data_IF_123908353877
#
_entry.id   IF_123908353877
#
_cell.length_a   1.000
_cell.length_b   1.000
_cell.length_c   1.000
_cell.angle_alpha   90.00
_cell.angle_beta   90.00
_cell.angle_gamma   90.00
#
_symmetry.space_group_name_H-M   'P 1'
#
loop_
_entity.id
_entity.type
_entity.pdbx_description
1 polymer ?
#
# COMPACT_ATOMS: atom_id res chain seq x y z
N UNK A 1 33.61 -21.90 -15.34
CA UNK A 1 33.73 -20.43 -15.49
C UNK A 1 34.40 -19.38 -15.01
N UNK A 2 35.61 -18.46 -15.84
CA UNK A 2 36.20 -17.43 -15.49
C UNK A 2 35.19 -16.50 -14.63
N UNK A 3 36.15 -15.69 -13.82
CA UNK A 3 36.10 -14.62 -12.68
C UNK A 3 35.02 -13.69 -13.47
N UNK A 4 35.89 -12.93 -15.04
CA UNK A 4 35.80 -12.38 -15.74
C UNK A 4 34.27 -12.20 -16.50
N UNK A 5 33.93 -13.14 -16.35
CA UNK A 5 32.81 -14.20 -17.32
C UNK A 5 31.68 -13.91 -15.95
N UNK A 6 31.69 -14.42 -14.89
CA UNK A 6 30.93 -14.28 -14.20
C UNK A 6 29.98 -13.14 -13.87
N UNK A 7 31.34 -12.16 -13.47
CA UNK A 7 31.57 -10.49 -13.18
C UNK A 7 30.57 -10.04 -14.54
N UNK A 8 30.82 -10.27 -15.99
CA UNK A 8 30.33 -9.92 -17.05
C UNK A 8 28.61 -10.26 -16.72
N UNK A 9 28.23 -11.20 -16.65
CA UNK A 9 26.83 -12.08 -16.43
C UNK A 9 26.18 -11.81 -15.23
N UNK A 10 26.97 -11.04 -14.31
CA UNK A 10 25.67 -10.40 -13.35
C UNK A 10 25.59 -8.86 -13.55
N UNK A 11 26.59 -8.56 -14.30
CA UNK A 11 26.30 -6.77 -14.56
C UNK A 11 25.62 -6.74 -15.88
N UNK A 12 25.31 -7.55 -17.07
CA UNK A 12 24.47 -7.96 -18.04
C UNK A 12 22.98 -8.30 -17.21
N UNK A 13 23.01 -9.06 -15.54
CA UNK A 13 21.81 -9.21 -15.75
C UNK A 13 21.00 -8.02 -14.97
N UNK A 14 22.15 -7.16 -13.97
CA UNK A 14 21.12 -5.77 -13.27
C UNK A 14 21.22 -4.76 -14.41
N UNK A 15 21.95 -4.67 -15.77
CA UNK A 15 21.20 -3.64 -17.09
C UNK A 15 19.90 -4.25 -17.21
N UNK A 16 19.57 -5.43 -17.37
CA UNK A 16 19.12 -5.78 -18.11
C UNK A 16 17.40 -5.43 -16.96
N UNK A 17 18.09 -5.83 -15.42
CA UNK A 17 16.70 -5.71 -14.28
C UNK A 17 16.24 -4.12 -14.43
N UNK A 18 17.11 -3.14 -14.73
CA UNK A 18 17.37 -1.83 -14.40
C UNK A 18 16.22 -1.31 -16.13
N UNK A 19 16.61 -1.82 -17.05
CA UNK A 19 15.96 -1.53 -18.48
C UNK A 19 14.46 -1.69 -18.43
N UNK A 20 14.02 -3.23 -17.12
CA UNK A 20 12.56 -3.85 -16.68
C UNK A 20 12.59 -4.85 -17.75
N UNK A 21 14.00 -5.73 -18.46
CA UNK A 21 13.98 -6.71 -18.95
C UNK A 21 14.02 -7.98 -18.34
N UNK A 22 12.96 -8.10 -17.42
CA UNK A 22 12.94 -9.03 -16.20
C UNK A 22 13.20 -10.59 -16.84
N UNK A 23 12.93 -10.79 -18.05
CA UNK A 23 13.51 -12.25 -18.13
C UNK A 23 14.54 -12.37 -18.72
N UNK A 24 15.25 -11.46 -19.49
CA UNK A 24 16.66 -11.89 -19.79
C UNK A 24 17.55 -11.52 -18.35
N UNK A 25 17.40 -10.68 -17.41
CA UNK A 25 18.01 -10.19 -16.15
C UNK A 25 18.02 -11.67 -15.35
N UNK A 26 16.78 -12.35 -15.15
CA UNK A 26 16.68 -13.84 -14.52
C UNK A 26 17.56 -15.27 -15.48
N UNK A 27 17.44 -14.68 -16.81
CA UNK A 27 18.18 -15.75 -17.89
C UNK A 27 19.32 -15.68 -17.24
N UNK A 28 20.54 -14.65 -17.11
CA UNK A 28 21.61 -14.68 -16.72
C UNK A 28 22.06 -14.61 -15.26
N UNK A 29 21.02 -14.41 -14.08
CA UNK A 29 21.20 -15.06 -13.07
C UNK A 29 21.08 -16.20 -12.79
N UNK A 30 20.35 -17.03 -13.64
CA UNK A 30 20.27 -18.59 -13.57
C UNK A 30 21.10 -19.17 -13.76
N UNK A 31 22.16 -18.57 -14.90
CA UNK A 31 23.31 -19.40 -15.12
C UNK A 31 24.55 -19.43 -13.49
N UNK A 32 24.46 -18.15 -13.24
CA UNK A 32 25.29 -18.14 -12.20
C UNK A 32 24.92 -18.83 -10.74
N UNK A 33 24.06 -19.12 -10.97
CA UNK A 33 23.56 -20.05 -9.94
C UNK A 33 23.23 -21.71 -9.80
N UNK A 34 23.63 -21.67 -10.68
CA UNK A 34 23.88 -22.77 -11.34
C UNK A 34 25.40 -23.27 -10.79
N UNK A 35 25.95 -22.37 -10.36
CA UNK A 35 27.45 -22.57 -10.11
C UNK A 35 27.28 -22.55 -8.52
N UNK A 36 26.10 -21.71 -7.90
CA UNK A 36 26.29 -21.22 -6.58
C UNK A 36 24.57 -20.98 -6.23
N UNK A 37 24.65 -22.23 -5.88
CA UNK A 37 23.03 -22.42 -5.66
C UNK A 37 21.94 -21.80 -4.20
N UNK A 38 23.08 -21.68 -3.74
CA UNK A 38 22.84 -20.78 -2.24
C UNK A 38 23.11 -19.37 -2.04
N UNK A 39 23.77 -18.53 -3.39
CA UNK A 39 23.59 -17.46 -3.45
C UNK A 39 22.33 -16.72 -3.04
N UNK A 40 21.97 -15.69 -2.02
CA UNK A 40 20.87 -15.56 -1.68
C UNK A 40 20.68 -13.83 -2.69
N UNK A 41 21.70 -13.54 -2.96
CA UNK A 41 21.56 -12.71 -3.75
C UNK A 41 20.93 -12.54 -5.03
N UNK A 42 21.48 -13.76 -5.52
CA UNK A 42 20.90 -14.41 -7.21
C UNK A 42 19.24 -14.52 -6.63
N UNK A 43 19.38 -15.08 -5.66
CA UNK A 43 17.69 -15.65 -5.49
C UNK A 43 16.96 -14.34 -5.39
N UNK A 44 16.82 -13.93 -4.53
CA UNK A 44 16.60 -12.47 -4.28
C UNK A 44 16.61 -11.55 -6.17
N UNK A 45 17.57 -11.25 -6.59
CA UNK A 45 17.18 -10.70 -7.56
C UNK A 45 16.18 -11.82 -8.85
N UNK A 46 16.57 -12.93 -9.01
CA UNK A 46 15.54 -13.77 -9.61
C UNK A 46 14.01 -13.92 -8.89
N UNK A 47 13.47 -13.95 -7.77
CA UNK A 47 12.59 -13.54 -7.30
C UNK A 47 12.13 -12.32 -7.18
N UNK A 48 12.91 -11.03 -7.69
CA UNK A 48 12.05 -9.95 -7.75
C UNK A 48 11.80 -9.69 -9.73
N UNK A 49 12.46 -10.23 -10.33
CA UNK A 49 12.14 -10.53 -11.89
C UNK A 49 10.30 -11.09 -11.96
N UNK A 50 10.54 -12.20 -11.19
CA UNK A 50 9.00 -12.55 -11.23
C UNK A 50 7.90 -12.24 -10.29
N UNK A 51 8.03 -11.08 -9.17
CA UNK A 51 7.11 -10.61 -8.92
C UNK A 51 6.82 -9.39 -9.72
N UNK A 52 7.76 -8.40 -10.46
CA UNK A 52 7.87 -7.21 -11.74
C UNK A 52 6.75 -8.44 -12.75
N UNK A 53 7.03 -9.41 -12.94
CA UNK A 53 5.95 -10.19 -13.93
C UNK A 53 5.15 -10.73 -13.45
N UNK A 54 4.61 -10.39 -12.15
CA UNK A 54 3.14 -10.50 -11.78
C UNK A 54 2.98 -12.68 -11.36
N UNK A 55 4.10 -13.04 -11.43
CA UNK A 55 4.64 -14.53 -11.37
C UNK A 55 4.78 -15.10 -9.74
N UNK A 56 3.26 -14.86 -9.04
CA UNK A 56 3.64 -15.06 -7.96
C UNK A 56 3.97 -16.47 -7.15
N UNK A 57 3.45 -17.41 -8.04
CA UNK A 57 4.56 -18.64 -7.69
C UNK A 57 5.42 -18.84 -7.61
N UNK A 58 6.77 -18.82 -8.82
CA UNK A 58 7.77 -19.04 -9.14
C UNK A 58 8.32 -17.55 -7.94
N UNK A 59 7.77 -16.62 -7.79
CA UNK A 59 8.47 -15.69 -6.74
C UNK A 59 8.27 -16.20 -5.01
N UNK A 60 7.33 -17.03 -4.74
CA UNK A 60 7.02 -17.70 -3.50
C UNK A 60 8.76 -19.02 -3.81
N UNK A 61 8.18 -19.37 -4.86
CA UNK A 61 9.48 -20.94 -4.83
C UNK A 61 11.03 -20.35 -4.47
N UNK A 62 11.42 -18.94 -4.99
CA UNK A 62 12.70 -18.18 -4.99
C UNK A 62 12.91 -17.82 -3.29
N UNK A 63 11.57 -17.45 -2.71
CA UNK A 63 11.57 -16.86 -1.68
C UNK A 63 12.03 -18.20 -0.53
N UNK A 64 10.79 -18.95 -0.65
CA UNK A 64 10.99 -20.24 0.28
C UNK A 64 12.92 -20.73 0.12
N UNK A 65 13.06 -20.82 -0.93
CA UNK A 65 14.88 -21.24 -1.11
C UNK A 65 15.54 -20.46 -0.13
N UNK A 66 15.80 -19.09 -0.35
CA UNK A 66 16.18 -17.87 0.33
C UNK A 66 15.82 -18.23 2.34
N UNK A 67 14.72 -18.42 2.80
CA UNK A 67 14.32 -18.72 4.25
C UNK A 67 14.68 -20.11 4.55
N UNK A 68 14.84 -20.67 3.48
CA UNK A 68 15.11 -22.12 4.05
C UNK A 68 17.00 -22.28 4.07
N UNK A 69 17.52 -21.04 3.29
CA UNK A 69 18.79 -21.03 3.69
C UNK A 69 19.33 -19.92 5.05
N UNK A 70 18.68 -19.08 4.75
CA UNK A 70 18.85 -18.28 5.93
C UNK A 70 17.58 -17.24 6.57
N UNK A 71 16.82 -17.79 7.46
CA UNK A 71 15.64 -17.56 7.93
C UNK A 71 15.54 -16.14 8.76
N UNK A 72 16.61 -15.74 8.78
CA UNK A 72 17.30 -14.69 9.53
C UNK A 72 17.50 -13.44 8.34
N UNK A 73 17.02 -13.42 6.75
CA UNK A 73 16.47 -12.84 5.96
C UNK A 73 15.14 -12.10 6.13
N UNK A 74 15.46 -10.65 6.53
CA UNK A 74 14.39 -9.82 6.97
C UNK A 74 13.38 -9.99 5.70
N UNK A 75 14.09 -8.96 5.07
CA UNK A 75 13.72 -9.29 3.43
C UNK A 75 12.69 -9.59 2.29
N UNK A 76 13.56 -10.46 2.78
CA UNK A 76 12.60 -12.31 2.09
C UNK A 76 11.80 -12.67 2.90
N UNK A 77 11.79 -12.73 3.99
CA UNK A 77 11.01 -13.32 4.94
C UNK A 77 9.40 -12.61 4.96
N UNK A 78 9.76 -11.28 4.71
CA UNK A 78 8.48 -10.19 4.92
C UNK A 78 7.88 -9.95 3.28
N UNK A 79 8.62 -10.33 2.69
CA UNK A 79 8.04 -10.54 0.98
C UNK A 79 7.53 -12.25 0.95
N UNK A 80 8.13 -12.82 1.49
CA UNK A 80 7.37 -14.44 1.23
C UNK A 80 5.91 -14.06 1.95
N UNK A 81 6.09 -13.73 3.48
CA UNK A 81 4.14 -13.41 4.01
C UNK A 81 3.55 -12.53 3.08
N UNK A 82 4.44 -11.68 2.56
CA UNK A 82 3.33 -10.74 1.32
C UNK A 82 2.87 -11.40 0.44
N UNK A 83 3.66 -12.48 -0.49
CA UNK A 83 3.30 -13.33 -1.37
C UNK A 83 2.34 -14.26 -1.07
N UNK A 84 2.44 -14.76 0.17
CA UNK A 84 1.15 -16.05 0.52
C UNK A 84 0.13 -15.29 0.87
N UNK A 85 0.67 -14.05 0.96
CA UNK A 85 -0.85 -13.17 1.52
C UNK A 85 -2.14 -12.88 -0.16
N UNK A 86 -1.18 -12.45 -0.92
CA UNK A 86 -2.19 -12.07 -1.90
C UNK A 86 -2.26 -13.47 -2.86
N UNK A 87 -1.21 -14.62 -2.38
CA UNK A 87 -2.25 -15.75 -3.11
C UNK A 87 -3.19 -16.42 -1.84
N UNK A 88 -4.10 -15.40 -0.92
CA UNK A 88 -5.03 -16.18 -0.35
C UNK A 88 -4.49 -17.64 0.94
N UNK A 89 -2.98 -17.84 0.83
CA UNK A 89 -2.65 -18.88 1.79
C UNK A 89 -2.74 -18.01 3.17
N UNK A 90 -3.05 -17.79 3.46
CA UNK A 90 -3.29 -16.86 5.11
C UNK A 90 -2.52 -17.59 6.00
N UNK A 91 -3.30 -19.00 6.13
CA UNK A 91 -3.03 -19.67 7.17
C UNK A 91 -1.00 -19.94 7.25
N UNK A 92 -0.63 -20.15 6.20
CA UNK A 92 0.97 -20.23 5.92
C UNK A 92 1.51 -18.88 6.02
N UNK A 93 0.93 -17.43 5.67
CA UNK A 93 1.71 -16.21 6.25
C UNK A 93 1.68 -16.33 7.70
N UNK A 94 -0.05 -16.46 8.21
CA UNK A 94 0.52 -16.72 9.59
C UNK A 94 1.53 -17.73 10.22
N UNK A 95 2.02 -18.29 9.94
CA UNK A 95 2.75 -19.76 10.46
C UNK A 95 4.25 -18.65 10.07
N UNK A 96 4.79 -17.82 9.16
CA UNK A 96 6.03 -17.28 9.06
C UNK A 96 6.02 -16.50 9.87
N UNK A 97 4.92 -15.21 9.85
CA UNK A 97 5.15 -14.26 10.72
C UNK A 97 5.44 -14.79 12.61
N UNK A 98 4.71 -15.69 13.08
CA UNK A 98 4.75 -16.40 14.05
C UNK A 98 6.22 -16.84 14.61
N UNK A 99 6.79 -17.99 13.24
CA UNK A 99 8.12 -18.02 12.76
C UNK A 99 9.44 -16.79 13.40
N UNK A 100 9.23 -15.82 12.15
CA UNK A 100 10.00 -14.79 12.27
C UNK A 100 9.97 -14.08 14.09
N UNK A 101 8.69 -13.99 14.22
CA UNK A 101 8.74 -12.94 15.58
C UNK A 101 9.84 -14.06 17.07
N UNK A 102 9.34 -15.29 16.89
CA UNK A 102 9.97 -16.15 17.37
C UNK A 102 11.18 -16.30 17.60
N UNK A 103 11.76 -16.03 16.18
CA UNK A 103 13.24 -15.85 16.35
C UNK A 103 13.55 -14.08 16.36
N UNK A 104 12.36 -13.39 16.49
CA UNK A 104 13.15 -11.81 16.47
C UNK A 104 13.70 -11.28 15.19
N UNK A 105 13.44 -11.90 13.84
CA UNK A 105 13.60 -11.28 12.52
C UNK A 105 12.62 -9.94 11.93
N UNK A 106 10.99 -10.18 12.67
CA UNK A 106 9.85 -9.47 12.66
C UNK A 106 10.01 -8.62 14.01
N UNK A 107 9.27 -7.53 13.56
CA UNK A 107 9.21 -6.80 14.56
C UNK A 107 7.41 -6.31 14.81
N UNK A 108 7.21 -5.95 15.68
CA UNK A 108 5.68 -5.78 16.35
C UNK A 108 4.77 -5.40 15.35
N UNK A 109 4.81 -4.90 14.19
CA UNK A 109 3.98 -4.79 13.33
C UNK A 109 3.55 -5.75 12.58
N UNK A 110 4.44 -7.17 12.64
CA UNK A 110 3.68 -8.13 12.31
C UNK A 110 3.03 -8.73 12.82
N UNK A 111 3.15 -8.83 14.00
CA UNK A 111 1.77 -9.25 15.10
C UNK A 111 0.52 -8.44 15.23
N UNK A 112 0.65 -7.25 14.36
CA UNK A 112 -0.76 -6.67 14.55
C UNK A 112 -1.28 -6.98 12.65
N UNK A 113 -0.42 -7.45 11.91
CA UNK A 113 -0.79 -7.81 10.71
C UNK A 113 -1.28 -9.14 10.93
N UNK A 114 -0.75 -9.82 11.28
CA UNK A 114 -1.32 -11.60 11.66
C UNK A 114 -2.31 -11.29 12.56
N UNK A 115 -2.82 -10.41 12.81
CA UNK A 115 -3.96 -10.61 13.54
C UNK A 115 -5.65 -10.11 12.77
N UNK A 116 -4.94 -9.35 12.01
CA UNK A 116 -6.04 -8.51 11.05
C UNK A 116 -5.92 -9.13 9.48
N UNK A 117 -4.80 -10.00 9.39
CA UNK A 117 -4.91 -10.89 8.13
C UNK A 117 -6.37 -11.91 7.79
N UNK A 118 -7.07 -11.80 6.92
CA UNK A 118 -7.86 -12.39 6.73
C UNK A 118 -7.91 -13.11 5.25
N UNK A 119 -8.62 -13.97 4.50
CA UNK A 119 -9.22 -14.86 3.51
C UNK A 119 -9.51 -13.84 2.64
N UNK A 120 -9.35 -13.66 1.31
CA UNK A 120 -9.73 -12.70 0.51
C UNK A 120 -11.35 -13.44 0.13
N UNK A 121 -11.57 -14.81 -0.21
CA UNK A 121 -12.40 -15.29 -0.95
C UNK A 121 -12.78 -16.35 0.63
N UNK A 122 -13.79 -15.98 0.55
CA UNK A 122 -14.95 -16.68 1.79
C UNK A 122 -15.82 -18.00 1.35
N UNK A 123 -15.28 -19.07 2.04
CA UNK A 123 -16.38 -20.04 0.72
C UNK A 123 -17.87 -20.39 1.29
N UNK A 124 -17.87 -19.56 2.39
CA UNK A 124 -19.80 -19.95 3.12
C UNK A 124 -19.67 -18.41 4.13
N UNK A 125 -20.93 -18.64 4.00
CA UNK A 125 -21.59 -17.71 4.80
C UNK A 125 -21.24 -17.67 6.52
N UNK A 126 -20.65 -18.77 7.00
CA UNK A 126 -20.37 -19.57 8.40
C UNK A 126 -18.91 -18.92 8.24
N UNK A 127 -18.14 -19.09 7.34
CA UNK A 127 -16.65 -18.42 7.10
C UNK A 127 -16.67 -17.36 7.32
N UNK A 128 -17.37 -16.48 6.47
CA UNK A 128 -17.78 -15.06 6.43
C UNK A 128 -17.89 -14.34 8.22
N UNK A 129 -18.62 -14.76 9.09
CA UNK A 129 -19.50 -14.53 9.95
C UNK A 129 -18.37 -14.91 11.08
N UNK A 130 -17.28 -16.16 10.63
CA UNK A 130 -16.46 -16.50 12.10
C UNK A 130 -15.41 -15.86 11.64
N UNK A 131 -14.94 -15.08 10.73
CA UNK A 131 -13.63 -14.33 10.19
C UNK A 131 -13.93 -12.80 11.09
N UNK A 132 -15.10 -12.26 10.17
CA UNK A 132 -15.50 -11.22 10.77
C UNK A 132 -15.59 -11.37 12.49
N UNK A 133 -15.93 -11.79 13.36
CA UNK A 133 -15.95 -12.48 14.65
C UNK A 133 -14.59 -12.07 15.54
N UNK A 134 -13.77 -13.23 14.56
CA UNK A 134 -12.23 -12.94 14.86
C UNK A 134 -11.63 -11.80 14.72
N UNK A 135 -11.78 -10.66 13.27
CA UNK A 135 -11.05 -9.22 13.42
C UNK A 135 -11.63 -8.71 14.37
N UNK A 136 -12.78 -8.90 14.35
CA UNK A 136 -13.16 -7.73 15.39
C UNK A 136 -13.10 -7.74 16.99
N UNK A 137 -12.84 -9.47 17.47
CA UNK A 137 -12.11 -9.72 18.94
C UNK A 137 -10.72 -9.27 18.76
N UNK A 138 -10.15 -9.61 18.24
CA UNK A 138 -8.40 -8.97 17.60
C UNK A 138 -8.09 -7.33 17.92
N UNK A 139 -9.17 -6.61 16.99
CA UNK A 139 -8.91 -5.16 17.21
C UNK A 139 -9.41 -4.85 18.70
N UNK A 140 -10.17 -5.37 19.15
CA UNK A 140 -10.64 -5.05 20.64
C UNK A 140 -9.88 -5.54 21.47
N UNK A 141 -8.91 -6.37 21.06
CA UNK A 141 -7.53 -7.04 22.24
C UNK A 141 -6.42 -6.12 21.77
N UNK A 142 -6.43 -5.28 20.64
CA UNK A 142 -5.01 -4.35 20.34
C UNK A 142 -6.22 -2.60 20.82
N UNK A 143 -6.91 -2.81 20.80
CA UNK A 143 -7.44 -1.31 21.68
C UNK A 143 -7.05 -1.45 22.72
N UNK A 144 -7.46 -2.24 23.63
CA UNK A 144 -7.63 -2.56 25.36
C UNK A 144 -6.38 -2.79 25.73
N UNK A 145 -5.11 -2.64 24.98
CA UNK A 145 -3.86 -3.62 25.45
C UNK A 145 -3.36 -1.87 25.51
N UNK A 146 -2.37 -2.22 27.27
CA UNK A 146 -2.18 -1.10 27.75
C UNK A 146 -0.68 -0.38 26.53
N UNK A 147 -0.23 -1.22 25.69
CA UNK A 147 1.09 -1.22 24.89
C UNK A 147 0.82 0.05 23.75
N UNK A 148 1.98 0.94 23.94
CA UNK A 148 1.77 2.19 22.93
C UNK A 148 2.36 1.76 22.15
N UNK A 149 1.84 1.17 20.67
CA UNK A 149 2.22 0.69 19.31
C UNK A 149 3.31 1.47 18.97
N UNK A 150 3.08 2.39 18.70
CA UNK A 150 3.57 3.83 17.89
C UNK A 150 4.35 3.75 16.65
N UNK A 151 3.47 2.56 15.29
CA UNK A 151 4.10 2.48 14.43
C UNK A 151 3.92 3.27 13.20
N UNK A 152 4.93 3.78 12.54
CA UNK A 152 4.84 4.87 11.65
C UNK A 152 3.71 4.30 10.53
N UNK A 153 3.52 5.42 9.91
CA UNK A 153 2.56 5.13 9.35
C UNK A 153 2.76 5.21 7.45
N UNK A 154 4.24 5.70 7.36
CA UNK A 154 4.84 5.62 6.55
C UNK A 154 5.40 4.20 5.80
N UNK A 155 6.08 3.53 7.22
CA UNK A 155 7.05 2.47 7.24
C UNK A 155 6.02 0.94 7.44
N UNK A 156 4.87 0.94 8.23
CA UNK A 156 4.15 -0.23 8.97
C UNK A 156 2.63 0.04 8.19
N UNK A 157 2.40 -0.14 7.24
CA UNK A 157 1.44 -0.20 6.76
C UNK A 157 0.31 -0.69 6.72
N UNK A 158 -0.94 -0.77 7.59
CA UNK A 158 -1.90 -2.08 8.22
C UNK A 158 -3.01 -1.74 6.97
N UNK A 159 -3.73 -2.63 6.23
CA UNK A 159 -4.73 -2.40 4.94
C UNK A 159 -5.83 -2.28 5.76
N UNK A 160 -6.64 -1.34 4.53
CA UNK A 160 -7.87 -0.72 5.09
C UNK A 160 -8.47 -1.88 5.65
N UNK A 161 -8.88 -2.23 6.16
CA UNK A 161 -10.16 -3.70 6.76
C UNK A 161 -11.18 -3.34 6.11
N UNK A 162 -11.73 -2.19 6.39
CA UNK A 162 -13.28 -1.90 5.97
C UNK A 162 -13.38 -2.20 4.77
N UNK A 163 -12.60 -1.76 3.45
CA UNK A 163 -12.42 -2.66 2.40
C UNK A 163 -12.70 -3.92 1.84
N UNK A 164 -12.14 -4.46 2.66
CA UNK A 164 -12.83 -6.41 2.54
C UNK A 164 -14.18 -6.62 2.97
N UNK A 165 -14.20 -5.96 4.05
CA UNK A 165 -15.55 -6.27 4.87
C UNK A 165 -16.50 -5.59 4.59
N UNK A 166 -16.83 -4.62 3.32
CA UNK A 166 -18.24 -4.12 2.64
C UNK A 166 -18.42 -5.17 1.86
N UNK A 167 -17.45 -6.08 1.35
CA UNK A 167 -18.35 -7.12 0.60
C UNK A 167 -18.82 -8.05 1.67
N UNK A 168 -19.18 -8.16 2.63
CA UNK A 168 -19.65 -9.49 3.41
C UNK A 168 -21.24 -9.37 3.84
N UNK A 169 -21.83 -8.38 3.37
CA UNK A 169 -23.12 -7.86 3.40
C UNK A 169 -23.85 -7.69 4.97
N UNK A 170 -22.89 -7.36 5.65
CA UNK A 170 -22.67 -6.64 7.28
C UNK A 170 -23.42 -5.38 7.01
N UNK A 171 -23.85 -5.26 8.30
CA UNK A 171 -23.96 -3.46 8.81
C UNK A 171 -22.52 -3.60 9.35
N UNK A 172 -21.58 -2.30 8.62
CA UNK A 172 -20.53 -2.32 9.13
C UNK A 172 -20.14 -1.15 10.34
N UNK A 173 -21.08 -0.64 10.21
CA UNK A 173 -21.34 0.63 11.16
C UNK A 173 -20.20 0.76 12.51
N UNK A 174 -20.68 -0.02 13.34
CA UNK A 174 -19.90 -0.59 14.72
C UNK A 174 -18.49 -0.79 14.42
N UNK A 175 -18.24 -1.31 13.54
CA UNK A 175 -17.11 -2.44 12.90
C UNK A 175 -16.35 -1.32 12.66
N UNK A 176 -16.98 -0.30 11.59
CA UNK A 176 -15.76 0.98 11.25
C UNK A 176 -15.46 1.83 12.52
N UNK A 177 -16.64 1.78 13.55
CA UNK A 177 -16.00 2.79 14.35
C UNK A 177 -15.11 2.22 15.31
N UNK A 178 -15.00 0.77 15.81
CA UNK A 178 -13.88 0.01 15.73
C UNK A 178 -12.90 0.36 15.08
N UNK A 179 -12.35 -0.03 14.23
CA UNK A 179 -11.29 0.32 12.96
C UNK A 179 -10.64 1.46 13.41
N UNK A 180 -11.71 2.75 13.21
CA UNK A 180 -10.74 4.14 13.57
C UNK A 180 -10.12 4.18 15.44
N UNK A 181 -11.01 3.46 15.76
CA UNK A 181 -10.35 3.46 17.40
C UNK A 181 -8.85 2.51 17.42
N UNK A 182 -8.43 1.03 16.86
CA UNK A 182 -7.53 0.91 16.37
C UNK A 182 -6.82 1.15 15.35
N UNK A 183 -6.80 2.23 14.32
CA UNK A 183 -6.01 2.77 13.65
C UNK A 183 -5.07 4.02 14.51
N UNK A 184 -6.10 4.86 15.57
CA UNK A 184 -5.60 5.44 16.52
C UNK A 184 -4.77 4.89 17.64
N UNK A 185 -4.92 3.85 17.67
CA UNK A 185 -3.56 3.18 18.75
C UNK A 185 -2.96 3.02 18.25
N UNK A 186 -2.49 2.18 17.11
CA UNK A 186 -1.49 2.18 16.55
C UNK A 186 -0.45 3.22 15.70
N UNK A 187 -1.71 4.07 15.43
CA UNK A 187 -1.11 5.01 14.33
C UNK A 187 -1.18 6.50 15.58
N UNK A 188 -0.35 7.00 16.30
CA UNK A 188 -0.47 7.93 17.07
C UNK A 188 -0.29 9.26 16.44
N UNK A 189 -0.11 9.39 15.12
CA UNK A 189 -0.66 10.26 14.35
C UNK A 189 -1.48 10.74 13.91
N UNK A 190 -2.20 10.02 14.03
CA UNK A 190 -3.92 10.33 13.52
C UNK A 190 -4.49 10.50 14.52
N UNK A 191 -4.13 10.78 15.98
CA UNK A 191 -4.41 11.54 17.09
C UNK A 191 -4.63 12.70 17.12
N UNK A 192 -3.80 13.28 16.10
CA UNK A 192 -3.75 14.78 16.02
C UNK A 192 -4.78 15.71 15.04
N UNK A 193 -5.25 16.20 16.31
CA UNK A 193 -6.59 17.43 15.67
C UNK A 193 -5.91 18.50 15.74
N UNK A 194 -5.61 19.01 13.77
CA UNK A 194 -5.63 20.10 13.18
C UNK A 194 -6.92 21.25 13.88
N UNK A 195 -6.65 22.40 14.36
CA UNK A 195 -7.62 23.53 14.49
C UNK A 195 -7.32 24.31 12.95
N UNK A 196 -8.13 24.32 12.28
CA UNK A 196 -7.68 24.91 11.27
C UNK A 196 -8.63 26.51 11.30
N UNK A 197 -8.24 27.39 11.52
CA UNK A 197 -8.71 28.98 12.05
C UNK A 197 -9.18 29.15 10.54
N UNK A 198 -10.76 29.03 10.34
CA UNK A 198 -11.03 29.71 9.08
C UNK A 198 -11.13 30.72 8.50
N UNK A 199 -10.88 31.11 7.79
CA UNK A 199 -10.46 32.54 7.73
C UNK A 199 -11.89 32.56 6.54
N UNK A 200 -12.95 33.32 6.69
CA UNK A 200 -14.36 34.11 6.26
C UNK A 200 -13.65 34.06 4.40
N UNK A 201 -14.06 33.31 3.85
CA UNK A 201 -14.05 33.80 1.90
C UNK A 201 -15.43 33.55 1.93
N UNK A 202 -15.49 34.48 0.42
CA UNK A 202 -16.66 34.34 -0.16
C UNK A 202 -16.78 33.32 -1.08
N UNK A 203 -15.82 32.41 -0.99
CA UNK A 203 -16.04 30.97 -1.55
C UNK A 203 -15.55 29.96 -0.83
N UNK A 204 -16.10 28.83 -1.26
CA UNK A 204 -15.95 27.55 -0.46
C UNK A 204 -15.16 26.00 -1.44
N UNK A 205 -13.64 26.57 -0.24
CA UNK A 205 -12.76 25.62 -0.97
C UNK A 205 -12.67 24.17 -0.99
N UNK A 206 -12.68 23.83 -1.95
CA UNK A 206 -13.01 21.81 -1.74
C UNK A 206 -11.45 21.43 -2.83
N UNK A 207 -11.25 21.16 -2.08
CA UNK A 207 -10.61 19.88 -2.37
C UNK A 207 -10.08 18.11 -2.46
N UNK A 208 -9.98 17.73 -3.76
CA UNK A 208 -10.77 16.17 -4.59
C UNK A 208 -8.83 15.53 -4.38
N UNK A 209 -9.19 14.76 -3.54
CA UNK A 209 -7.98 13.80 -3.51
C UNK A 209 -8.12 12.10 -4.01
N UNK A 210 -7.28 12.22 -5.20
CA UNK A 210 -6.99 10.74 -5.78
C UNK A 210 -5.95 10.40 -6.64
N UNK A 211 -5.51 8.63 -5.82
CA UNK A 211 -4.34 8.74 -7.33
C UNK A 211 -5.01 7.85 -7.88
N UNK A 212 -6.21 8.42 -8.57
CA UNK A 212 -6.84 7.68 -9.90
C UNK A 212 -7.28 9.05 -10.55
N UNK A 213 -7.07 10.14 -10.03
CA UNK A 213 -7.61 11.21 -10.84
C UNK A 213 -6.85 11.43 -12.26
N UNK A 214 -6.79 10.57 -13.43
CA UNK A 214 -6.15 9.56 -14.53
C UNK A 214 -7.41 9.24 -15.36
N UNK A 215 -6.59 8.70 -16.78
CA UNK A 215 -7.54 7.89 -17.82
C UNK A 215 -8.00 6.47 -16.83
N UNK A 216 -8.57 6.28 -15.60
CA UNK A 216 -8.88 5.25 -14.65
C UNK A 216 -10.50 5.91 -14.82
N UNK A 217 -11.77 4.81 -14.16
CA UNK A 217 -12.93 5.21 -14.10
C UNK A 217 -13.23 6.11 -12.99
N UNK A 218 -12.67 6.15 -12.29
CA UNK A 218 -12.61 7.28 -11.02
C UNK A 218 -12.19 8.78 -11.68
N UNK A 219 -10.83 9.51 -12.61
CA UNK A 219 -10.98 10.14 -12.99
C UNK A 219 -11.65 10.48 -14.72
N UNK A 220 -12.84 9.77 -14.69
CA UNK A 220 -13.73 10.05 -15.86
C UNK A 220 -14.46 10.54 -15.44
N UNK A 221 -15.56 9.70 -14.10
CA UNK A 221 -16.30 10.03 -13.43
C UNK A 221 -16.23 11.52 -12.63
N UNK A 222 -15.12 11.55 -12.28
CA UNK A 222 -14.95 13.10 -11.41
C UNK A 222 -14.63 13.94 -12.24
N UNK A 223 -13.59 14.11 -13.13
CA UNK A 223 -13.25 15.11 -14.13
C UNK A 223 -14.42 16.56 -14.12
N UNK A 224 -15.48 15.92 -14.84
CA UNK A 224 -16.46 16.27 -15.13
C UNK A 224 -17.09 17.47 -13.91
N UNK A 225 -17.14 17.00 -12.93
CA UNK A 225 -17.51 17.97 -11.07
C UNK A 225 -16.70 18.59 -11.33
N UNK A 226 -14.88 18.15 -11.21
CA UNK A 226 -14.25 19.17 -10.66
C UNK A 226 -13.73 20.35 -11.70
N UNK A 227 -14.21 20.08 -12.82
CA UNK A 227 -14.12 21.23 -14.33
C UNK A 227 -15.33 22.21 -14.52
N UNK A 228 -16.47 21.88 -13.76
CA UNK A 228 -17.25 22.46 -13.62
C UNK A 228 -17.97 23.12 -12.55
N UNK A 229 -17.55 22.53 -11.74
CA UNK A 229 -17.97 23.20 -10.72
C UNK A 229 -17.72 25.07 -10.79
N UNK A 230 -19.29 25.86 -10.28
CA UNK A 230 -19.50 27.34 -10.33
C UNK A 230 -17.85 27.88 -9.33
N UNK A 231 -17.09 28.81 -10.63
CA UNK A 231 -15.94 29.42 -10.00
C UNK A 231 -16.19 30.63 -9.05
N UNK A 232 -17.45 31.42 -9.03
CA UNK A 232 -17.83 31.98 -8.40
C UNK A 232 -18.12 31.68 -7.11
N UNK A 233 -18.41 30.26 -7.02
CA UNK A 233 -19.07 29.73 -5.29
C UNK A 233 -17.53 28.84 -4.93
N UNK A 234 -16.72 28.61 -5.70
CA UNK A 234 -15.74 27.66 -5.22
C UNK A 234 -14.20 27.73 -5.77
N UNK A 235 -13.61 27.68 -4.53
CA UNK A 235 -12.10 27.54 -5.21
C UNK A 235 -11.36 25.79 -5.13
N UNK A 236 -11.54 25.73 -6.18
CA UNK A 236 -11.46 23.79 -6.68
C UNK A 236 -9.39 23.51 -6.40
N UNK A 237 -9.04 23.07 -5.61
CA UNK A 237 -7.91 22.30 -5.66
C UNK A 237 -7.94 20.46 -6.00
N UNK A 238 -6.99 20.25 -6.19
CA UNK A 238 -6.87 18.71 -6.98
C UNK A 238 -5.43 18.50 -6.05
N UNK A 239 -5.47 17.67 -5.87
CA UNK A 239 -4.35 16.78 -4.97
C UNK A 239 -4.22 15.26 -5.65
N UNK A 240 -2.92 15.27 -6.56
CA UNK A 240 -2.51 14.42 -7.18
C UNK A 240 -1.45 13.71 -6.17
N UNK A 241 -1.37 11.75 -6.12
CA UNK A 241 -0.56 11.32 -5.25
C UNK A 241 0.85 11.41 -6.00
N UNK A 242 2.26 10.17 -5.73
CA UNK A 242 2.97 10.60 -6.14
C UNK A 242 2.68 9.62 -7.54
N UNK A 243 1.84 8.66 -7.08
CA UNK A 243 1.64 7.28 -8.21
C UNK A 243 0.89 7.77 -9.21
N UNK A 244 0.26 8.88 -9.69
CA UNK A 244 -0.39 9.76 -10.24
C UNK A 244 0.11 9.97 -11.85
N UNK A 245 -0.34 8.68 -12.72
CA UNK A 245 0.44 8.44 -14.07
C UNK A 245 -0.48 9.46 -15.39
N UNK A 246 0.33 9.91 -15.95
CA UNK A 246 0.43 10.69 -17.13
C UNK A 246 -0.83 9.98 -17.78
N UNK A 247 -1.78 11.35 -18.81
CA UNK A 247 -2.62 10.75 -19.37
C UNK A 247 -4.13 11.87 -19.63
N UNK A 248 -4.79 11.42 -20.64
CA UNK A 248 -5.32 12.76 -20.91
C UNK A 248 -6.37 13.70 -20.16
N UNK A 249 -7.18 13.09 -18.92
CA UNK A 249 -7.58 13.94 -17.79
C UNK A 249 -6.62 14.51 -17.06
N UNK A 250 -4.97 13.88 -16.54
CA UNK A 250 -4.25 15.13 -15.61
C UNK A 250 -4.07 16.27 -17.00
N UNK A 251 -4.10 15.72 -18.34
CA UNK A 251 -3.54 17.10 -19.03
C UNK A 251 -5.09 18.06 -19.15
N UNK A 252 -5.72 17.51 -18.57
CA UNK A 252 -7.13 18.41 -18.88
C UNK A 252 -6.98 19.28 -17.66
N UNK A 253 -6.77 18.51 -16.59
CA UNK A 253 -6.30 19.01 -15.25
C UNK A 253 -5.67 20.12 -14.73
N UNK A 254 -4.53 19.97 -15.79
CA UNK A 254 -3.08 21.16 -15.84
C UNK A 254 -3.41 22.32 -16.52
N UNK A 255 -4.23 21.67 -17.81
CA UNK A 255 -4.96 22.69 -18.89
C UNK A 255 -5.91 23.80 -17.89
N UNK A 256 -6.64 23.51 -17.18
CA UNK A 256 -7.61 24.31 -16.51
C UNK A 256 -6.80 24.62 -15.01
N UNK A 257 -5.75 24.35 -14.72
CA UNK A 257 -4.80 25.44 -14.07
C UNK A 257 -4.28 26.30 -14.12
N UNK A 258 -3.51 26.51 -15.78
CA UNK A 258 -3.20 26.83 -16.45
C UNK A 258 -4.39 28.40 -17.02
N UNK A 259 -5.31 27.86 -17.30
CA UNK A 259 -6.38 28.86 -17.18
C UNK A 259 -6.80 29.76 -15.74
N UNK A 260 -6.45 29.36 -14.84
CA UNK A 260 -6.51 29.78 -13.51
C UNK A 260 -7.88 29.03 -13.26
N UNK A 261 -8.74 28.06 -13.10
CA UNK A 261 -10.07 27.69 -13.28
C UNK A 261 -9.87 26.32 -11.74
N UNK A 262 -8.52 26.05 -11.67
CA UNK A 262 -8.15 25.40 -10.24
C UNK A 262 -6.50 25.55 -10.01
N UNK A 263 -6.65 24.72 -8.75
CA UNK A 263 -4.79 24.75 -8.63
C UNK A 263 -4.68 22.98 -8.10
N UNK A 264 -3.71 22.60 -8.85
CA UNK A 264 -3.34 21.24 -9.00
C UNK A 264 -1.72 21.44 -7.52
N UNK A 265 -1.75 20.08 -7.12
CA UNK A 265 -0.65 19.44 -6.26
C UNK A 265 -0.49 18.45 -6.28
N UNK A 266 1.04 18.09 -6.44
CA UNK A 266 1.22 16.36 -6.45
C UNK A 266 1.79 16.16 -4.85
N UNK A 267 1.32 15.42 -4.39
CA UNK A 267 1.62 15.06 -2.72
C UNK A 267 2.95 14.00 -2.72
N UNK A 268 4.00 14.40 -2.20
CA UNK A 268 5.00 13.12 -1.44
C UNK A 268 4.23 12.28 -0.82
N UNK A 269 5.00 11.07 -0.96
CA UNK A 269 4.78 9.88 -0.38
C UNK A 269 5.04 10.21 1.19
N UNK A 270 5.42 10.77 2.00
CA UNK A 270 5.55 11.06 3.42
C UNK A 270 4.32 11.66 3.82
N UNK A 271 3.39 11.11 4.98
CA UNK A 271 2.18 11.27 5.36
C UNK A 271 2.17 12.79 6.30
N UNK A 272 3.50 13.05 7.21
CA UNK A 272 3.06 14.44 7.40
C UNK A 272 3.41 15.76 6.36
N UNK A 273 4.31 15.25 5.44
CA UNK A 273 4.24 16.35 4.37
C UNK A 273 2.82 16.46 3.46
N UNK A 274 2.39 15.31 3.57
CA UNK A 274 0.85 15.56 2.89
C UNK A 274 -0.02 16.26 3.74
N UNK A 275 -0.08 15.86 4.86
CA UNK A 275 -1.02 16.51 5.53
C UNK A 275 -0.58 18.17 5.51
N UNK A 276 0.63 18.68 5.57
CA UNK A 276 0.83 19.69 5.97
C UNK A 276 0.65 20.53 4.69
N UNK A 277 0.65 20.33 3.72
CA UNK A 277 0.04 20.58 2.10
C UNK A 277 -1.53 20.82 2.64
N UNK A 278 -1.82 19.72 2.36
CA UNK A 278 -3.56 20.25 2.69
C UNK A 278 -3.78 21.19 3.45
N UNK A 279 -3.24 20.74 4.44
CA UNK A 279 -3.86 21.81 5.83
C UNK A 279 -3.62 23.52 5.37
N UNK A 280 -2.25 23.18 4.90
CA UNK A 280 -1.99 25.12 4.20
C UNK A 280 -3.13 25.70 3.25
N UNK A 281 -3.86 24.41 2.57
CA UNK A 281 -5.39 25.24 1.95
C UNK A 281 -6.78 25.52 2.50
N UNK A 282 -5.99 25.55 3.88
CA UNK A 282 -7.54 25.49 5.25
C UNK A 282 -8.84 25.18 3.88
N UNK A 283 -8.91 23.90 3.42
CA UNK A 283 -10.08 23.46 2.47
C UNK A 283 -11.29 23.41 3.87
N UNK A 284 -12.91 24.08 3.20
CA UNK A 284 -13.95 23.88 3.69
C UNK A 284 -14.78 22.13 3.62
N UNK A 285 -13.72 21.90 2.82
CA UNK A 285 -14.28 20.19 2.35
C UNK A 285 -13.40 19.54 1.58
N UNK A 286 -12.76 18.55 2.14
CA UNK A 286 -12.01 17.52 1.01
C UNK A 286 -12.71 16.31 0.60
N UNK A 287 -13.03 16.00 -0.31
CA UNK A 287 -13.68 15.38 -1.42
C UNK A 287 -12.44 13.68 -1.58
N UNK A 288 -12.89 12.68 -1.34
CA UNK A 288 -12.25 11.02 -1.87
C UNK A 288 -13.12 10.93 -2.39
N UNK A 289 -12.84 11.07 -3.83
CA UNK A 289 -13.33 9.86 -5.21
C UNK A 289 -13.33 8.79 -4.75
N UNK A 290 -12.52 7.81 -4.26
CA UNK A 290 -12.33 6.22 -3.81
C UNK A 290 -11.87 6.32 -2.48
N UNK A 291 -12.57 5.54 -1.56
CA UNK A 291 -12.36 4.80 -0.26
C UNK A 291 -11.94 3.31 -0.25
N UNK A 292 -10.68 3.24 -0.09
CA UNK A 292 -10.28 1.54 0.27
C UNK A 292 -9.29 0.97 -1.28
N UNK A 293 -9.76 1.61 -2.42
CA UNK A 293 -8.09 1.54 -3.57
C UNK A 293 -7.01 2.07 -3.62
N UNK A 294 -6.62 3.08 -2.68
CA UNK A 294 -5.63 3.57 -2.42
C UNK A 294 -5.39 3.39 -1.05
N UNK A 295 -3.78 2.47 -0.62
CA UNK A 295 -3.63 2.45 0.31
C UNK A 295 -3.04 3.59 1.06
N UNK A 296 -2.62 4.57 0.06
CA UNK A 296 -2.02 5.78 0.74
C UNK A 296 -2.69 6.95 0.52
N UNK A 297 -3.73 6.89 0.52
CA UNK A 297 -5.43 8.00 0.89
C UNK A 297 -6.09 7.20 2.24
#
# INVERSE_FOLDING_TARGET
MDKNDAKKILQDGHQNFTNKNYSAAREQWLKLLKIDPKNISLLNGISLTYYYENKLEDTEKFLRKIVDINLSEPKALSMLILILEQQDKISEAKKFIKLGLSKKVLDKHWEILMQTMSPIIKLSNDEIKKTRIEIEKNIEAIISNPYNYNLNIDNHLIKPLQFSLSYDQFDNLELNKKCIKFYKKIYPELNKVNNINKVSSSKIKIGFISEYLTDHTIGKLFKGIILRLDQNKFDVIVFHTEKTKNGSILKQLKDAEQSGMIKNYFLPSNFNEKQKIILKEKLDILFYPEIGLSIQL
#
